data_IF_636418025527
#
_entry.id   IF_636418025527
#
_cell.length_a   1.000
_cell.length_b   1.000
_cell.length_c   1.000
_cell.angle_alpha   90.00
_cell.angle_beta   90.00
_cell.angle_gamma   90.00
#
_symmetry.space_group_name_H-M   'P 1'
#
loop_
_entity.id
_entity.type
_entity.pdbx_description
1 polymer ?
#
# COMPACT_ATOMS: atom_id res chain seq x y z
N UNK A 1 -13.82 21.96 0.87
CA UNK A 1 -14.30 21.25 2.04
C UNK A 1 -15.44 20.26 1.32
N UNK A 2 -15.61 19.06 2.40
CA UNK A 2 -16.73 18.50 1.84
C UNK A 2 -17.49 17.93 2.95
N UNK A 3 -19.01 17.77 3.13
CA UNK A 3 -19.72 17.06 4.12
C UNK A 3 -19.96 16.09 3.93
N UNK A 4 -19.71 15.40 4.81
CA UNK A 4 -20.00 13.42 5.04
C UNK A 4 -20.91 13.89 6.24
N UNK A 5 -22.37 12.77 6.00
CA UNK A 5 -23.10 12.25 6.98
C UNK A 5 -23.20 10.83 6.74
N UNK A 6 -23.34 10.43 8.20
CA UNK A 6 -23.23 8.89 8.54
C UNK A 6 -23.90 8.88 10.05
N UNK A 7 -24.53 7.33 9.15
CA UNK A 7 -25.16 6.65 10.61
C UNK A 7 -24.27 5.63 11.04
N UNK A 8 -24.42 5.64 12.45
CA UNK A 8 -23.30 4.54 13.40
C UNK A 8 -24.42 4.06 14.49
N UNK A 9 -24.50 2.93 14.73
CA UNK A 9 -25.23 2.64 16.36
C UNK A 9 -24.67 3.30 17.28
N UNK A 10 -25.38 3.46 18.19
CA UNK A 10 -25.42 4.46 19.56
C UNK A 10 -24.37 3.94 20.11
N UNK A 11 -24.24 2.71 20.40
CA UNK A 11 -22.53 2.37 21.21
C UNK A 11 -21.67 2.78 20.13
N UNK A 12 -21.33 2.60 19.27
CA UNK A 12 -19.84 2.86 18.18
C UNK A 12 -20.25 4.60 17.92
N UNK A 13 -21.57 5.36 18.12
CA UNK A 13 -21.09 6.83 18.10
C UNK A 13 -20.41 7.65 19.21
N UNK A 14 -21.53 6.77 20.84
CA UNK A 14 -20.51 7.47 22.00
C UNK A 14 -19.10 7.15 21.98
N UNK A 15 -19.10 5.61 21.71
CA UNK A 15 -17.63 5.33 22.15
C UNK A 15 -16.44 6.35 21.20
N UNK A 16 -16.81 6.46 20.09
CA UNK A 16 -16.14 7.28 18.93
C UNK A 16 -16.17 8.10 19.53
N UNK A 17 -17.22 9.24 20.16
CA UNK A 17 -17.34 10.66 20.65
C UNK A 17 -16.66 10.87 21.74
N UNK A 18 -16.44 10.02 23.27
CA UNK A 18 -15.47 9.59 23.67
C UNK A 18 -14.23 9.67 23.33
N UNK A 19 -13.43 8.61 22.39
CA UNK A 19 -12.28 8.84 21.97
C UNK A 19 -11.63 10.06 21.06
N UNK A 20 -12.40 11.03 21.04
CA UNK A 20 -12.21 11.60 20.16
C UNK A 20 -12.32 12.22 18.82
N UNK A 21 -12.94 10.50 18.37
CA UNK A 21 -12.69 10.43 16.75
C UNK A 21 -13.84 10.75 16.38
N UNK A 22 -14.94 11.46 16.54
CA UNK A 22 -15.73 12.40 15.62
C UNK A 22 -15.80 14.13 15.44
N UNK A 23 -14.04 13.90 15.48
CA UNK A 23 -14.10 15.61 15.23
C UNK A 23 -13.46 15.62 13.46
N UNK A 24 -13.46 16.50 12.73
CA UNK A 24 -13.25 16.56 11.35
C UNK A 24 -11.82 16.32 11.31
N UNK A 25 -10.68 16.41 12.19
CA UNK A 25 -9.59 16.18 12.00
C UNK A 25 -8.94 14.76 12.29
N UNK A 26 -9.70 14.31 13.27
CA UNK A 26 -10.02 12.78 13.27
C UNK A 26 -10.09 11.73 12.45
N UNK A 27 -11.77 12.27 11.75
CA UNK A 27 -11.83 11.76 10.69
C UNK A 27 -11.01 11.64 9.29
N UNK A 28 -10.24 12.99 9.04
CA UNK A 28 -9.43 13.18 7.98
C UNK A 28 -8.34 12.28 8.05
N UNK A 29 -7.73 12.42 9.48
CA UNK A 29 -6.97 11.32 9.58
C UNK A 29 -7.25 9.48 9.90
N UNK A 30 -8.04 9.31 10.01
CA UNK A 30 -8.57 8.02 9.99
C UNK A 30 -9.09 7.52 8.17
N UNK A 31 -9.39 8.68 7.59
CA UNK A 31 -9.85 8.20 6.15
C UNK A 31 -8.47 8.39 5.27
N UNK A 32 -7.25 9.38 5.94
CA UNK A 32 -6.36 9.12 4.61
C UNK A 32 -5.60 8.31 5.46
N UNK A 33 -5.49 7.87 6.18
CA UNK A 33 -5.04 6.48 6.68
C UNK A 33 -5.29 4.92 6.07
N UNK A 34 -6.26 5.04 6.08
CA UNK A 34 -7.02 4.01 5.65
C UNK A 34 -7.20 4.02 3.76
N UNK A 35 -7.01 5.31 3.26
CA UNK A 35 -7.09 5.30 1.74
C UNK A 35 -5.31 4.64 1.48
N UNK A 36 -4.60 5.47 2.42
CA UNK A 36 -2.84 5.00 2.77
C UNK A 36 -2.94 3.86 2.39
N UNK A 37 -3.18 2.34 3.23
CA UNK A 37 -3.35 1.46 3.44
C UNK A 37 -3.58 0.61 2.60
N UNK A 38 -4.58 1.19 2.22
CA UNK A 38 -5.95 0.72 0.40
C UNK A 38 -4.39 0.53 -1.12
N UNK A 39 -4.13 1.84 -0.90
CA UNK A 39 -3.17 2.39 -2.25
C UNK A 39 -1.56 1.43 -2.11
N UNK A 40 -1.22 1.24 -0.98
CA UNK A 40 -0.27 0.10 -0.71
C UNK A 40 -0.53 -1.11 -1.14
N UNK A 41 -1.82 -1.54 -0.66
CA UNK A 41 -2.06 -2.60 -1.07
C UNK A 41 -2.17 -3.23 -2.56
N UNK A 42 -2.74 -2.29 -3.26
CA UNK A 42 -3.40 -1.66 -4.63
C UNK A 42 -1.70 -1.91 -5.91
N UNK A 43 -0.96 -0.86 -4.95
CA UNK A 43 0.41 -0.76 -6.15
C UNK A 43 0.98 -1.79 -5.59
N UNK A 44 0.96 -2.85 -4.53
CA UNK A 44 1.86 -4.32 -4.68
C UNK A 44 1.37 -4.68 -5.99
N UNK A 45 0.00 -5.23 -5.59
CA UNK A 45 -0.39 -5.89 -6.87
C UNK A 45 -0.58 -5.44 -8.32
N UNK A 46 -0.68 -4.00 -8.50
CA UNK A 46 -0.70 -3.85 -9.92
C UNK A 46 1.03 -4.09 -10.39
N UNK A 47 2.02 -4.46 -10.11
CA UNK A 47 3.20 -4.77 -9.95
C UNK A 47 3.02 -6.08 -11.15
N UNK A 48 2.19 -6.69 -10.59
CA UNK A 48 1.58 -8.29 -10.79
C UNK A 48 1.27 -8.29 -12.17
N UNK A 49 0.34 -7.40 -12.55
CA UNK A 49 -0.40 -7.47 -14.19
C UNK A 49 0.68 -6.81 -14.74
N UNK A 50 1.30 -5.81 -14.56
CA UNK A 50 2.57 -5.64 -15.27
C UNK A 50 2.93 -6.19 -15.95
N UNK A 51 3.90 -7.25 -14.99
CA UNK A 51 4.68 -8.05 -14.79
C UNK A 51 4.60 -9.32 -16.21
N UNK A 52 2.62 -9.42 -15.49
CA UNK A 52 2.25 -10.81 -16.74
C UNK A 52 1.83 -10.28 -18.23
N UNK A 53 1.85 -8.82 -18.49
CA UNK A 53 1.18 -8.09 -19.77
C UNK A 53 2.77 -8.08 -20.27
N UNK A 54 4.30 -7.75 -19.41
CA UNK A 54 5.18 -7.87 -20.44
C UNK A 54 5.70 -9.20 -21.19
N UNK A 55 4.97 -10.31 -20.93
CA UNK A 55 4.86 -11.20 -21.92
C UNK A 55 6.68 -11.80 -21.52
N UNK A 56 7.47 -11.68 -20.77
CA UNK A 56 8.64 -12.07 -20.43
C UNK A 56 8.65 -13.52 -19.75
N UNK A 57 9.32 -14.31 -21.02
CA UNK A 57 9.59 -15.35 -20.36
C UNK A 57 10.31 -16.13 -19.18
N UNK A 58 9.93 -16.96 -18.42
CA UNK A 58 10.47 -16.94 -16.78
C UNK A 58 11.91 -17.71 -17.16
N UNK A 59 12.68 -16.91 -16.33
CA UNK A 59 14.08 -17.69 -16.54
C UNK A 59 14.51 -19.04 -15.17
N UNK A 60 15.33 -19.52 -15.85
CA UNK A 60 15.45 -20.39 -14.71
C UNK A 60 16.23 -19.95 -13.36
N UNK A 61 16.35 -20.63 -12.26
CA UNK A 61 16.78 -20.31 -10.98
C UNK A 61 18.44 -20.00 -11.84
N UNK A 62 18.79 -20.94 -12.28
CA UNK A 62 20.35 -20.86 -12.49
C UNK A 62 20.75 -19.63 -13.05
N UNK A 63 20.16 -19.34 -14.44
CA UNK A 63 19.87 -17.98 -15.21
C UNK A 63 19.86 -16.72 -13.91
N UNK A 64 18.95 -16.89 -13.28
CA UNK A 64 18.31 -15.49 -12.28
C UNK A 64 19.29 -15.09 -11.26
N UNK A 65 20.44 -16.44 -10.83
CA UNK A 65 21.47 -16.25 -10.08
C UNK A 65 22.56 -15.60 -10.87
N UNK A 66 22.89 -16.46 -11.92
CA UNK A 66 24.03 -15.37 -12.85
C UNK A 66 23.53 -14.10 -13.61
N UNK A 67 22.54 -13.59 -13.52
CA UNK A 67 22.42 -12.30 -13.51
C UNK A 67 22.71 -11.80 -12.22
N UNK A 68 21.63 -11.85 -11.14
CA UNK A 68 21.98 -11.20 -9.77
C UNK A 68 23.41 -10.88 -9.56
N UNK A 69 24.29 -11.90 -10.04
CA UNK A 69 25.80 -12.06 -9.72
C UNK A 69 26.67 -11.27 -10.17
N UNK A 70 26.36 -10.50 -11.55
CA UNK A 70 26.77 -9.73 -12.84
C UNK A 70 26.08 -8.70 -12.16
N UNK A 71 25.08 -8.38 -11.69
CA UNK A 71 24.72 -7.19 -11.58
C UNK A 71 24.87 -6.50 -10.37
N UNK A 72 25.40 -7.60 -9.67
CA UNK A 72 25.70 -7.44 -7.58
C UNK A 72 27.58 -6.70 -8.08
N UNK A 73 28.49 -7.18 -8.75
CA UNK A 73 29.69 -7.41 -9.80
C UNK A 73 29.37 -5.40 -10.02
N UNK A 74 28.92 -5.06 -10.95
CA UNK A 74 28.61 -4.00 -11.47
C UNK A 74 28.59 -2.88 -10.73
N UNK A 75 27.50 -2.79 -9.64
CA UNK A 75 27.25 -2.24 -8.67
C UNK A 75 28.43 -1.55 -7.25
N UNK A 76 29.49 -2.63 -7.76
CA UNK A 76 30.38 -2.51 -6.81
C UNK A 76 29.61 -2.63 -4.90
N UNK A 77 31.27 -2.51 -4.45
CA UNK A 77 30.54 -2.23 -2.98
C UNK A 77 29.76 -0.82 -2.75
N UNK A 78 28.81 -1.19 -1.70
CA UNK A 78 27.57 0.10 -1.50
C UNK A 78 29.16 1.00 -0.82
N UNK A 79 29.14 2.10 -1.25
CA UNK A 79 29.47 3.04 -0.83
C UNK A 79 29.17 3.82 0.43
#
# INVERSE_FOLDING_TARGET
MTTLQIELPDGTAQAARAAGLLTPQALDRLLTEALRKREVANSLLSIADRVAAAGIAPMTMEEINAEVKAARVERGPLN
#
